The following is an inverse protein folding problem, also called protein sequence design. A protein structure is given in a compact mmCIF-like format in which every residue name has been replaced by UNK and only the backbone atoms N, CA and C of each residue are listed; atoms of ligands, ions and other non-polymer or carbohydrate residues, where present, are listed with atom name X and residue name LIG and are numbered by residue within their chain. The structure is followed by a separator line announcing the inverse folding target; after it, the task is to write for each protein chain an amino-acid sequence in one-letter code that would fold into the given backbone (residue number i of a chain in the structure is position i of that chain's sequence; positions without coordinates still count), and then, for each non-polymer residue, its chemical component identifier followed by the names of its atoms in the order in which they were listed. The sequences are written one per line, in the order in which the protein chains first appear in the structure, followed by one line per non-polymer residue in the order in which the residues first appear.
data_IF_161211894427
#
_entry.id   IF_161211894427
#
_cell.length_a   1.000
_cell.length_b   1.000
_cell.length_c   1.000
_cell.angle_alpha   90.00
_cell.angle_beta   90.00
_cell.angle_gamma   90.00
#
_symmetry.space_group_name_H-M   'P 1'
#
loop_
_entity.id
_entity.type
_entity.pdbx_description
1 polymer ?
#
# COMPACT_ATOMS: atom_id res chain seq x y z
N UNK A 1 -17.67 -3.97 -6.81
CA UNK A 1 -16.82 -5.13 -7.64
C UNK A 1 -15.40 -4.66 -7.14
N UNK A 2 -14.45 -5.40 -6.67
CA UNK A 2 -13.20 -5.24 -6.16
C UNK A 2 -12.18 -5.89 -6.67
N UNK A 3 -11.29 -5.60 -7.53
CA UNK A 3 -10.14 -6.27 -8.38
C UNK A 3 -9.29 -6.87 -7.57
N UNK A 4 -8.59 -7.86 -8.18
CA UNK A 4 -7.55 -8.57 -7.27
C UNK A 4 -6.34 -8.26 -8.59
N UNK A 5 -5.00 -7.72 -8.34
CA UNK A 5 -4.09 -7.52 -9.20
C UNK A 5 -2.76 -7.29 -8.35
N UNK A 6 -2.12 -8.22 -9.07
CA UNK A 6 -0.71 -8.07 -8.55
C UNK A 6 0.60 -7.39 -9.06
N UNK A 7 1.63 -6.34 -8.71
CA UNK A 7 2.10 -5.66 -9.52
C UNK A 7 3.42 -6.76 -10.28
N UNK A 8 3.93 -7.13 -11.22
CA UNK A 8 4.92 -7.97 -11.40
C UNK A 8 5.79 -7.72 -12.66
N UNK A 9 5.78 -6.72 -12.97
CA UNK A 9 7.10 -5.80 -13.24
C UNK A 9 6.86 -4.36 -13.88
N UNK A 10 7.25 -3.45 -14.98
CA UNK A 10 7.24 -2.50 -15.28
C UNK A 10 7.91 -2.60 -16.37
N UNK A 11 6.88 -1.59 -17.64
CA UNK A 11 7.16 -1.43 -18.80
C UNK A 11 7.70 0.39 -19.27
N UNK A 12 7.94 0.60 -20.10
CA UNK A 12 8.19 1.73 -20.50
C UNK A 12 7.37 2.13 -21.92
N UNK A 13 6.82 2.77 -21.56
CA UNK A 13 5.61 3.06 -22.61
C UNK A 13 6.40 4.41 -23.11
N UNK A 14 5.73 3.51 -25.05
CA UNK A 14 6.45 4.08 -25.78
C UNK A 14 6.16 5.13 -26.33
N UNK A 15 5.03 5.93 -25.59
CA UNK A 15 4.14 6.96 -26.18
C UNK A 15 4.55 8.25 -25.37
N UNK A 16 5.24 7.80 -23.52
CA UNK A 16 5.19 8.77 -23.10
C UNK A 16 6.28 8.70 -22.54
N UNK A 17 7.34 7.67 -22.90
CA UNK A 17 8.53 7.36 -22.22
C UNK A 17 8.78 7.28 -20.67
N UNK A 18 7.32 6.98 -20.09
CA UNK A 18 7.23 7.03 -18.79
C UNK A 18 7.17 5.52 -18.09
N UNK A 19 8.25 5.27 -17.34
CA UNK A 19 7.97 3.89 -16.47
C UNK A 19 6.75 3.66 -16.00
N UNK A 20 5.63 2.65 -16.36
CA UNK A 20 4.47 2.00 -15.98
C UNK A 20 4.74 0.70 -15.13
N UNK A 21 3.87 0.85 -14.56
CA UNK A 21 3.81 -0.86 -13.56
C UNK A 21 3.20 -1.89 -14.31
N UNK A 22 3.49 -3.00 -14.49
CA UNK A 22 2.99 -4.35 -15.57
C UNK A 22 2.37 -4.67 -14.71
N UNK A 23 0.68 -5.17 -14.53
CA UNK A 23 -0.27 -5.56 -13.90
C UNK A 23 -0.33 -6.99 -14.14
N UNK A 24 -0.77 -8.21 -13.18
CA UNK A 24 -1.63 -9.35 -13.49
C UNK A 24 -2.79 -9.29 -12.76
N UNK A 25 -3.77 -9.85 -13.74
CA UNK A 25 -5.34 -9.66 -12.95
C UNK A 25 -5.24 -11.24 -11.86
N UNK A 26 -5.23 -11.01 -10.42
CA UNK A 26 -5.59 -12.55 -9.70
C UNK A 26 -7.53 -13.05 -9.78
N UNK A 27 -7.52 -11.66 -9.40
CA UNK A 27 -9.27 -12.00 -9.33
C UNK A 27 -9.95 -10.99 -8.77
N UNK A 28 -10.99 -11.25 -8.37
CA UNK A 28 -12.18 -10.50 -7.51
C UNK A 28 -13.03 -10.50 -6.36
N UNK A 29 -13.32 -9.76 -6.03
CA UNK A 29 -13.83 -9.40 -4.58
C UNK A 29 -15.29 -8.87 -4.64
N UNK A 30 -16.29 -10.51 -4.92
CA UNK A 30 -17.88 -9.85 -4.98
C UNK A 30 -18.68 -9.92 -3.30
N UNK A 31 -19.89 -9.15 -3.36
CA UNK A 31 -20.54 -9.48 -2.40
C UNK A 31 -21.74 -10.55 -2.94
N UNK A 32 -22.18 -11.44 -1.94
CA UNK A 32 -22.97 -12.04 -2.34
C UNK A 32 -24.49 -11.60 -2.08
N UNK A 33 -25.61 -12.40 -2.61
CA UNK A 33 -26.73 -11.67 -2.17
C UNK A 33 -27.43 -11.63 -0.51
N UNK A 34 -26.60 -12.25 0.11
CA UNK A 34 -27.07 -12.28 1.50
C UNK A 34 -25.93 -11.84 2.28
N UNK A 35 -25.21 -10.71 1.59
CA UNK A 35 -24.47 -9.95 2.18
C UNK A 35 -23.08 -10.22 2.23
N UNK A 36 -22.44 -11.54 2.55
CA UNK A 36 -21.37 -12.29 2.64
C UNK A 36 -20.33 -11.95 1.58
N UNK A 37 -19.04 -10.77 1.86
CA UNK A 37 -17.99 -11.15 1.04
C UNK A 37 -17.28 -12.82 0.30
N UNK A 38 -17.35 -12.85 -1.20
CA UNK A 38 -16.67 -14.15 -1.54
C UNK A 38 -15.33 -13.59 -2.58
N UNK A 39 -14.22 -14.41 -2.65
CA UNK A 39 -13.27 -14.29 -3.53
C UNK A 39 -13.78 -15.22 -4.70
N UNK A 40 -13.26 -14.95 -6.31
CA UNK A 40 -12.59 -15.67 -7.34
C UNK A 40 -11.64 -15.50 -7.70
N UNK A 41 -11.15 -16.79 -7.78
CA UNK A 41 -9.94 -16.52 -8.12
C UNK A 41 -9.46 -17.02 -10.14
N UNK A 42 -8.43 -16.05 -10.63
CA UNK A 42 -8.03 -16.72 -11.92
C UNK A 42 -7.55 -17.78 -11.89
N UNK A 43 -8.25 -18.80 -12.64
CA UNK A 43 -7.37 -20.13 -12.97
C UNK A 43 -6.18 -20.63 -13.84
N UNK A 44 -6.10 -19.24 -14.17
CA UNK A 44 -4.87 -19.30 -15.59
C UNK A 44 -4.22 -18.63 -14.38
N UNK A 45 -3.83 -18.24 -13.14
CA UNK A 45 -2.69 -17.07 -12.14
C UNK A 45 -2.39 -18.60 -12.06
N UNK A 46 -0.86 -18.43 -11.77
CA UNK A 46 0.13 -19.25 -11.16
C UNK A 46 0.31 -18.22 -9.61
N UNK A 47 0.48 -18.71 -8.34
CA UNK A 47 0.80 -17.56 -7.85
C UNK A 47 2.35 -17.99 -7.08
N UNK A 48 2.90 -18.70 -7.46
CA UNK A 48 4.20 -19.16 -7.59
C UNK A 48 4.76 -18.32 -8.96
N UNK A 49 4.43 -18.30 -9.84
CA UNK A 49 4.97 -17.51 -10.83
C UNK A 49 4.84 -15.74 -10.69
N UNK A 50 3.57 -15.52 -10.01
CA UNK A 50 3.44 -14.39 -9.39
C UNK A 50 4.49 -14.01 -8.57
N UNK A 51 4.97 -14.83 -7.28
CA UNK A 51 5.93 -14.68 -6.44
C UNK A 51 7.26 -14.08 -7.06
N UNK A 52 7.66 -15.30 -8.08
CA UNK A 52 8.81 -15.19 -8.71
C UNK A 52 9.50 -14.15 -9.10
N UNK A 53 8.10 -13.26 -10.05
CA UNK A 53 8.28 -12.18 -10.80
C UNK A 53 8.34 -11.08 -9.98
N UNK A 54 7.70 -10.84 -8.80
CA UNK A 54 7.84 -9.82 -7.58
C UNK A 54 8.84 -9.97 -7.43
N UNK A 55 9.94 -10.52 -6.64
CA UNK A 55 10.81 -11.31 -6.32
C UNK A 55 12.32 -10.70 -7.07
N UNK A 56 11.93 -11.11 -8.46
CA UNK A 56 13.13 -10.27 -9.43
C UNK A 56 12.35 -9.29 -9.19
N UNK A 57 11.63 -8.67 -9.61
CA UNK A 57 11.26 -6.47 -9.56
C UNK A 57 11.82 -6.49 -8.36
N UNK A 58 11.50 -6.91 -7.16
CA UNK A 58 12.00 -6.49 -5.68
C UNK A 58 13.73 -6.42 -5.60
N UNK A 59 14.47 -7.44 -6.27
CA UNK A 59 15.84 -7.37 -6.45
C UNK A 59 16.50 -6.66 -6.91
N UNK A 60 15.83 -6.59 -8.51
CA UNK A 60 16.45 -5.24 -9.46
C UNK A 60 16.06 -3.73 -8.96
N UNK A 61 15.36 -3.51 -7.84
CA UNK A 61 15.37 -2.50 -7.36
C UNK A 61 16.09 -2.27 -5.73
N UNK A 62 16.71 -3.30 -5.31
CA UNK A 62 17.90 -3.07 -4.43
C UNK A 62 16.89 -3.62 -2.79
N UNK A 63 15.77 -3.95 -3.17
CA UNK A 63 14.57 -4.25 -2.30
C UNK A 63 14.63 -5.50 -1.74
N UNK A 64 13.79 -5.66 -0.27
CA UNK A 64 14.15 -6.64 0.05
C UNK A 64 13.07 -8.06 -0.35
N UNK A 65 13.31 -9.71 -0.94
CA UNK A 65 12.71 -10.78 -1.54
C UNK A 65 11.41 -11.11 -0.41
N UNK A 66 10.45 -11.41 -0.80
CA UNK A 66 9.37 -11.53 0.25
C UNK A 66 9.27 -13.32 -0.44
N UNK A 67 8.28 -14.11 0.58
CA UNK A 67 8.13 -15.09 0.31
C UNK A 67 6.60 -15.63 0.64
N UNK A 68 6.33 -14.05 0.22
CA UNK A 68 4.08 -14.18 0.13
C UNK A 68 3.77 -13.34 -1.34
N UNK A 69 3.12 -13.80 -1.84
CA UNK A 69 2.17 -12.83 -2.79
C UNK A 69 2.05 -11.65 -2.12
N UNK A 70 2.35 -9.95 -2.79
CA UNK A 70 1.80 -8.84 -2.61
C UNK A 70 0.63 -8.84 -3.52
N UNK A 71 -1.01 -8.55 -2.87
CA UNK A 71 -2.07 -8.45 -4.26
C UNK A 71 -2.87 -7.01 -3.86
N UNK A 72 -2.64 -6.32 -4.94
CA UNK A 72 -3.60 -4.95 -4.42
C UNK A 72 -5.23 -5.04 -4.67
N UNK A 73 -6.10 -4.54 -3.74
CA UNK A 73 -7.24 -4.45 -3.86
C UNK A 73 -7.76 -3.63 -4.47
N UNK A 74 -8.52 -3.16 -5.96
CA UNK A 74 -8.57 -1.78 -6.55
C UNK A 74 -10.69 -1.75 -6.49
N UNK A 75 -10.76 -1.00 -5.33
CA UNK A 75 -12.60 -0.95 -5.96
C UNK A 75 -12.42 -0.09 -7.30
N UNK A 76 -13.32 -0.61 -7.87
CA UNK A 76 -13.71 -0.15 -9.65
C UNK A 76 -14.74 1.28 -9.10
N UNK A 77 -15.13 1.87 -8.07
CA UNK A 77 -16.63 2.77 -8.26
C UNK A 77 -15.34 3.93 -7.87
N UNK A 78 -13.85 3.69 -7.14
CA UNK A 78 -13.44 4.94 -6.51
C UNK A 78 -12.13 5.34 -7.94
N UNK A 79 -12.28 5.01 -9.07
CA UNK A 79 -11.66 5.05 -9.98
C UNK A 79 -12.08 5.71 -10.51
N UNK A 80 -13.58 5.88 -11.56
CA UNK A 80 -14.04 6.92 -11.81
C UNK A 80 -14.56 8.20 -11.40
N UNK A 81 -13.79 8.63 -9.83
CA UNK A 81 -14.54 9.68 -9.47
C UNK A 81 -12.50 10.08 -9.25
N UNK A 82 -11.42 10.11 -9.58
CA UNK A 82 -10.22 10.55 -9.32
C UNK A 82 -9.43 10.08 -10.49
N UNK A 83 -9.81 10.77 -11.57
CA UNK A 83 -9.03 11.27 -12.85
C UNK A 83 -7.61 12.61 -12.11
N UNK A 84 -7.64 12.65 -11.17
CA UNK A 84 -6.50 13.79 -10.67
C UNK A 84 -6.00 13.92 -9.49
N UNK A 85 -5.13 12.73 -9.53
CA UNK A 85 -4.24 12.52 -8.42
C UNK A 85 -3.11 11.77 -8.44
N UNK A 86 -2.10 12.35 -8.60
CA UNK A 86 -0.29 11.92 -8.99
C UNK A 86 -0.30 10.83 -7.73
N UNK A 87 0.63 9.96 -7.96
CA UNK A 87 1.11 8.96 -6.97
C UNK A 87 1.02 8.94 -5.27
N UNK A 88 0.83 7.89 -5.33
CA UNK A 88 1.07 7.45 -3.61
C UNK A 88 1.09 5.59 -3.62
N UNK A 89 2.94 5.23 -3.78
CA UNK A 89 3.67 4.56 -3.35
C UNK A 89 3.40 4.04 -2.22
N UNK A 90 3.44 2.66 -2.07
CA UNK A 90 3.12 1.61 -0.83
C UNK A 90 4.08 2.03 0.63
N UNK A 91 3.30 1.85 1.26
CA UNK A 91 3.59 2.27 3.40
C UNK A 91 3.15 1.41 3.76
N UNK A 92 3.45 0.25 3.99
CA UNK A 92 3.39 -0.90 4.83
C UNK A 92 4.75 -0.94 5.48
N UNK A 93 4.72 0.12 6.53
CA UNK A 93 5.75 0.02 7.55
C UNK A 93 5.35 -0.64 8.75
N UNK A 94 5.96 -1.75 9.16
CA UNK A 94 5.64 -3.04 10.34
C UNK A 94 6.77 -1.45 11.29
N UNK A 95 5.34 -1.42 12.57
CA UNK A 95 5.83 -0.88 13.94
C UNK A 95 5.34 -1.35 15.16
N UNK A 96 5.87 -2.56 15.19
CA UNK A 96 6.07 -2.77 16.48
C UNK A 96 6.68 -2.34 18.14
N UNK A 97 6.01 -1.40 18.79
CA UNK A 97 6.16 -0.91 20.02
C UNK A 97 5.03 -0.43 21.29
N UNK A 98 5.10 -1.26 22.39
CA UNK A 98 4.97 -1.02 23.21
C UNK A 98 5.87 -0.48 23.85
N UNK A 99 5.75 0.97 24.81
CA UNK A 99 4.79 0.35 26.07
C UNK A 99 4.59 1.80 26.89
N UNK A 100 4.00 1.39 28.29
CA UNK A 100 3.77 2.39 29.79
C UNK A 100 2.22 3.45 29.49
N UNK A 101 1.89 3.65 30.06
CA UNK A 101 1.49 4.24 31.52
C UNK A 101 1.33 5.64 31.47
N UNK A 102 0.54 6.14 32.25
CA UNK A 102 0.17 7.34 33.20
C UNK A 102 0.04 8.79 33.20
N UNK A 103 -0.98 8.95 33.08
CA UNK A 103 -1.67 10.44 33.85
C UNK A 103 -1.11 11.64 33.68
N UNK A 104 -1.41 12.94 33.27
CA UNK A 104 -0.92 13.95 34.53
C UNK A 104 -1.43 15.21 33.80
N UNK A 105 -2.47 16.02 34.28
CA UNK A 105 -2.48 17.28 34.03
C UNK A 105 -1.56 17.96 34.71
N UNK A 106 -1.49 19.25 34.21
CA UNK A 106 -1.20 20.55 34.68
C UNK A 106 -1.04 21.19 33.39
N UNK A 107 -1.44 22.67 32.87
CA UNK A 107 -1.80 23.76 32.38
C UNK A 107 -1.01 25.20 33.48
N UNK A 108 -0.28 25.29 33.46
CA UNK A 108 0.18 26.97 34.09
C UNK A 108 1.35 27.51 34.05
N UNK A 109 1.06 28.31 32.67
CA UNK A 109 2.04 30.17 33.35
C UNK A 109 3.54 29.87 33.33
N UNK A 110 3.96 30.80 32.54
CA UNK A 110 5.37 31.46 32.55
C UNK A 110 5.10 32.83 31.25
N UNK A 111 4.96 33.94 32.24
CA UNK A 111 5.18 34.74 31.01
C UNK A 111 5.70 36.22 32.71
N UNK A 112 7.02 36.67 32.43
CA UNK A 112 7.43 37.77 32.55
C UNK A 112 7.92 38.04 34.19
N UNK A 113 9.05 38.61 33.74
CA UNK A 113 9.48 39.39 34.95
C UNK A 113 10.94 39.40 35.74
N UNK A 114 11.84 40.02 35.36
CA UNK A 114 13.20 40.44 35.70
C UNK A 114 14.38 40.46 36.66
N UNK A 115 15.16 41.10 36.33
CA UNK A 115 16.72 41.81 37.28
C UNK A 115 17.40 40.25 37.63
N UNK A 116 18.93 40.66 37.84
CA UNK A 116 19.51 41.54 37.82
C UNK A 116 21.01 40.95 37.86
N UNK A 117 22.07 41.83 37.24
CA UNK A 117 23.32 42.14 37.12
C UNK A 117 24.49 41.46 38.56
N UNK A 118 25.49 41.37 38.12
CA UNK A 118 26.72 41.53 38.26
C UNK A 118 27.80 41.11 37.51
#
# INVERSE_FOLDING_TARGET
MKRLSAVVGEYTDKQTNQQKAEWASVGVIGVSAKGKEYMLLNPEVSLAGLLVKQNVLAANKGEKLSDMVMISIIDEQAQNNNQNSNQQQGGFNNQQQAPAQQGGFNNQGNQQGGYQQR
#
